data_IF_997490790450
#
_entry.id   IF_997490790450
#
_cell.length_a   1.000
_cell.length_b   1.000
_cell.length_c   1.000
_cell.angle_alpha   90.00
_cell.angle_beta   90.00
_cell.angle_gamma   90.00
#
_symmetry.space_group_name_H-M   'P 1'
#
loop_
_entity.id
_entity.type
_entity.pdbx_description
1 polymer ?
#
# COMPACT_ATOMS: atom_id res chain seq x y z
N UNK A 1 25.08 38.08 -11.85
CA UNK A 1 24.30 37.61 -12.77
C UNK A 1 24.36 36.12 -12.04
N UNK A 2 23.42 36.14 -11.85
CA UNK A 2 23.05 34.72 -10.64
C UNK A 2 21.83 33.33 -11.07
N UNK A 3 22.68 32.23 -11.39
CA UNK A 3 22.04 31.10 -12.13
C UNK A 3 21.34 30.64 -11.03
N UNK A 4 19.66 31.15 -11.41
CA UNK A 4 18.95 30.54 -10.15
C UNK A 4 18.69 29.08 -10.82
N UNK A 5 19.66 27.87 -10.23
CA UNK A 5 18.66 26.91 -11.16
C UNK A 5 17.64 26.25 -10.10
N UNK A 6 16.89 26.08 -11.26
CA UNK A 6 15.42 25.65 -11.14
C UNK A 6 16.28 24.45 -10.20
N UNK A 7 16.03 24.20 -9.09
CA UNK A 7 15.78 22.70 -8.08
C UNK A 7 14.51 22.07 -9.51
N UNK A 8 14.49 21.18 -10.12
CA UNK A 8 13.13 20.48 -10.56
C UNK A 8 12.79 19.75 -9.46
N UNK A 9 11.59 20.09 -9.02
CA UNK A 9 11.00 19.13 -8.05
C UNK A 9 11.07 17.71 -8.43
N UNK A 10 12.32 17.21 -7.83
CA UNK A 10 12.31 15.43 -7.94
C UNK A 10 11.21 14.55 -6.98
N UNK A 11 10.18 14.17 -7.47
CA UNK A 11 9.28 13.82 -6.27
C UNK A 11 9.99 12.91 -5.59
N UNK A 12 9.08 13.42 -3.81
CA UNK A 12 10.10 12.81 -2.46
C UNK A 12 9.43 11.46 -2.50
N UNK A 13 11.04 10.99 -1.94
CA UNK A 13 11.24 9.17 -1.59
C UNK A 13 10.02 9.06 -0.44
N UNK A 14 9.00 8.31 -0.48
CA UNK A 14 7.62 8.23 0.36
C UNK A 14 8.43 7.20 1.37
N UNK A 15 8.66 6.00 0.89
CA UNK A 15 9.01 4.59 1.27
C UNK A 15 10.48 3.79 0.78
N UNK A 16 11.31 3.43 0.92
CA UNK A 16 12.44 2.82 0.50
C UNK A 16 12.63 1.54 1.21
N UNK A 17 14.00 0.32 0.04
CA UNK A 17 14.58 -0.45 0.86
C UNK A 17 15.74 -0.34 0.55
N UNK A 18 17.13 -0.40 1.90
CA UNK A 18 17.88 -0.69 0.89
C UNK A 18 18.90 -1.99 1.87
N UNK A 19 19.31 -3.01 0.91
CA UNK A 19 19.67 -3.79 0.71
C UNK A 19 18.97 -5.14 1.29
N UNK A 20 17.82 -5.14 1.38
CA UNK A 20 16.89 -6.01 1.81
C UNK A 20 17.14 -7.34 1.24
N UNK A 21 17.73 -8.23 2.25
CA UNK A 21 17.58 -9.33 2.02
C UNK A 21 16.43 -10.56 2.92
N UNK A 22 15.57 -11.60 2.75
CA UNK A 22 14.73 -11.94 3.62
C UNK A 22 14.74 -13.52 3.02
N UNK A 23 14.92 -14.01 3.79
CA UNK A 23 14.74 -15.96 3.94
C UNK A 23 14.19 -16.82 4.54
N UNK A 24 13.35 -17.69 4.37
CA UNK A 24 12.84 -18.38 5.28
C UNK A 24 13.41 -19.95 5.33
N UNK A 25 14.08 -20.32 6.29
CA UNK A 25 14.73 -21.98 6.14
C UNK A 25 15.88 -22.01 5.06
N UNK A 26 15.61 -22.50 4.00
CA UNK A 26 16.53 -22.60 2.90
C UNK A 26 15.89 -21.40 1.67
N UNK A 27 15.19 -21.13 2.17
CA UNK A 27 14.44 -20.48 0.65
C UNK A 27 14.52 -19.09 0.92
N UNK A 28 15.25 -18.55 -0.27
CA UNK A 28 16.11 -16.99 -0.57
C UNK A 28 14.68 -16.24 -1.18
N UNK A 29 13.29 -15.52 -0.11
CA UNK A 29 12.80 -14.55 -1.05
C UNK A 29 13.38 -13.31 -1.83
N UNK A 30 14.18 -12.54 -1.05
CA UNK A 30 14.67 -11.42 -1.58
C UNK A 30 16.34 -11.11 -1.32
N UNK A 31 16.74 -10.55 -1.96
CA UNK A 31 18.71 -10.57 -1.93
C UNK A 31 18.48 -9.67 -2.08
N UNK A 32 19.30 -8.43 -1.55
CA UNK A 32 19.78 -7.47 -1.36
C UNK A 32 18.80 -5.91 -2.36
N UNK A 33 17.46 -6.35 -1.90
CA UNK A 33 16.73 -5.76 -2.79
C UNK A 33 16.85 -4.09 -2.31
N UNK A 34 17.09 -2.83 -3.21
CA UNK A 34 16.95 -1.95 -2.99
C UNK A 34 15.81 -1.22 -4.11
N UNK A 35 14.83 -0.34 -3.61
CA UNK A 35 13.63 -0.16 -3.86
C UNK A 35 13.31 1.55 -3.26
N UNK A 36 12.45 2.19 -4.32
CA UNK A 36 12.48 3.94 -4.08
C UNK A 36 10.91 4.40 -4.54
N UNK A 37 9.78 4.11 -3.68
CA UNK A 37 8.66 4.73 -4.21
C UNK A 37 8.09 6.04 -3.88
N UNK A 38 8.23 6.91 -4.67
CA UNK A 38 7.95 8.31 -4.88
C UNK A 38 6.38 8.58 -4.61
N UNK A 39 6.11 10.12 -3.70
CA UNK A 39 4.39 10.72 -3.57
C UNK A 39 3.82 10.71 -5.08
N UNK A 40 3.13 10.38 -5.42
CA UNK A 40 2.00 10.80 -6.32
C UNK A 40 1.90 9.37 -7.12
N UNK A 41 2.65 8.26 -7.31
CA UNK A 41 2.15 7.27 -8.00
C UNK A 41 1.86 6.17 -7.06
N UNK A 42 1.24 5.04 -8.25
CA UNK A 42 0.50 4.15 -7.75
C UNK A 42 1.72 2.51 -8.43
N UNK A 43 1.90 2.21 -7.29
CA UNK A 43 3.02 0.72 -8.08
C UNK A 43 2.13 -0.51 -7.93
N UNK A 44 1.70 -1.15 -8.50
CA UNK A 44 1.48 -2.44 -9.16
C UNK A 44 2.60 -3.46 -8.34
N UNK A 45 2.29 -4.04 -7.40
CA UNK A 45 3.39 -5.35 -7.35
C UNK A 45 3.09 -6.23 -7.96
N UNK A 46 3.87 -7.13 -8.70
CA UNK A 46 3.45 -8.45 -9.54
C UNK A 46 4.12 -9.29 -9.64
N UNK A 47 4.07 -10.54 -9.68
CA UNK A 47 5.13 -11.62 -10.05
C UNK A 47 4.63 -13.26 -9.66
N UNK A 48 5.39 -14.03 -9.66
CA UNK A 48 4.20 -15.59 -9.71
C UNK A 48 4.17 -15.98 -7.73
N UNK A 49 3.16 -16.81 -8.34
CA UNK A 49 2.60 -16.89 -6.92
C UNK A 49 3.62 -17.56 -6.01
N UNK A 50 3.91 -17.32 -4.61
CA UNK A 50 4.84 -17.29 -3.97
C UNK A 50 6.33 -16.63 -4.41
N UNK A 51 6.26 -15.69 -4.64
CA UNK A 51 7.50 -15.01 -5.20
C UNK A 51 7.75 -14.14 -4.04
N UNK A 52 6.80 -14.14 -2.87
CA UNK A 52 7.10 -12.61 -1.76
C UNK A 52 6.38 -11.74 -1.69
N UNK A 53 5.61 -11.53 -2.73
CA UNK A 53 4.86 -10.28 -3.09
C UNK A 53 3.55 -9.26 -1.28
N UNK A 54 3.13 -10.82 -1.10
CA UNK A 54 2.63 -10.28 0.42
C UNK A 54 3.43 -9.99 1.64
N UNK A 55 4.81 -10.73 1.72
CA UNK A 55 5.75 -11.13 2.37
C UNK A 55 6.65 -9.51 2.74
N UNK A 56 6.56 -8.99 0.87
CA UNK A 56 7.19 -7.54 0.99
C UNK A 56 6.27 -6.53 1.75
N UNK A 57 4.59 -6.81 1.03
CA UNK A 57 4.05 -5.45 1.92
C UNK A 57 4.04 -5.58 3.06
N UNK A 58 4.21 -6.93 3.87
CA UNK A 58 4.55 -7.39 5.41
C UNK A 58 5.81 -6.45 5.79
N UNK A 59 7.03 -6.69 5.14
CA UNK A 59 8.31 -6.17 5.54
C UNK A 59 7.89 -4.30 5.42
N UNK A 60 7.23 -4.11 4.30
CA UNK A 60 7.38 -2.35 3.46
C UNK A 60 6.54 -1.80 5.48
N UNK A 61 5.32 -2.35 5.96
CA UNK A 61 4.30 -1.94 6.95
C UNK A 61 4.80 -2.26 8.00
N UNK A 62 6.19 -2.69 8.01
CA UNK A 62 6.65 -2.86 9.46
C UNK A 62 6.26 -4.36 10.39
N UNK A 63 5.26 -5.28 9.85
CA UNK A 63 4.66 -6.22 10.36
C UNK A 63 6.00 -7.56 10.46
N UNK A 64 6.60 -7.61 9.22
CA UNK A 64 7.62 -8.54 9.34
C UNK A 64 9.26 -8.20 9.95
N UNK A 65 9.82 -8.24 10.23
CA UNK A 65 11.32 -7.73 10.29
C UNK A 65 12.22 -8.40 8.85
N UNK A 66 12.77 -7.98 7.97
CA UNK A 66 13.89 -8.59 7.04
C UNK A 66 15.11 -9.46 8.30
N UNK A 67 15.87 -9.81 7.53
CA UNK A 67 16.91 -10.56 8.11
C UNK A 67 18.12 -10.10 7.69
N UNK A 68 18.19 -8.47 6.50
CA UNK A 68 19.19 -7.91 6.88
C UNK A 68 18.62 -6.54 5.52
N UNK A 69 19.33 -5.53 6.24
CA UNK A 69 18.83 -4.21 5.37
C UNK A 69 17.65 -3.46 6.26
N UNK A 70 17.06 -3.08 5.64
CA UNK A 70 16.23 -1.54 6.05
C UNK A 70 15.03 -1.27 5.48
N UNK A 71 13.93 -0.70 6.10
CA UNK A 71 12.92 0.28 5.23
C UNK A 71 12.97 1.05 5.62
N UNK A 72 12.94 2.37 5.00
CA UNK A 72 13.06 4.06 5.60
C UNK A 72 11.51 4.45 5.07
N UNK A 73 10.72 5.00 6.31
CA UNK A 73 9.65 5.93 5.55
C UNK A 73 10.27 7.32 5.65
N UNK A 74 9.53 8.72 5.36
CA UNK A 74 9.76 9.70 5.51
C UNK A 74 9.40 9.60 6.95
N UNK A 75 10.26 10.45 7.61
CA UNK A 75 9.37 11.29 8.78
C UNK A 75 8.62 12.00 8.80
N UNK A 76 7.45 11.61 9.92
CA UNK A 76 6.11 12.85 9.40
C UNK A 76 5.08 12.03 8.46
N UNK A 77 5.60 11.10 8.00
CA UNK A 77 4.33 10.48 7.23
C UNK A 77 3.86 9.25 7.23
N UNK A 78 2.49 9.28 7.50
CA UNK A 78 1.28 8.32 7.78
C UNK A 78 1.07 7.12 7.11
N UNK A 79 2.36 5.74 7.24
CA UNK A 79 1.41 4.66 6.29
C UNK A 79 0.26 3.65 6.66
N UNK A 80 -0.59 3.74 5.84
CA UNK A 80 -1.70 2.31 6.09
C UNK A 80 -2.23 1.45 5.52
N UNK A 81 -2.45 0.15 6.40
CA UNK A 81 -2.50 -0.96 5.18
C UNK A 81 -3.96 -1.45 5.18
N UNK A 82 -4.21 -1.59 4.36
CA UNK A 82 -5.77 -2.99 4.01
C UNK A 82 -5.59 -3.76 5.03
N UNK A 83 -6.34 -3.79 6.24
CA UNK A 83 -6.47 -5.17 6.86
C UNK A 83 -6.75 -6.45 6.14
N UNK A 84 -6.01 -7.35 6.19
CA UNK A 84 -7.19 -9.11 5.43
C UNK A 84 -7.60 -9.73 6.63
N UNK A 85 -7.46 -9.48 7.61
CA UNK A 85 -8.55 -10.49 8.55
C UNK A 85 -9.58 -9.25 8.55
N UNK A 86 -10.92 -9.75 8.40
CA UNK A 86 -11.85 -9.39 8.38
C UNK A 86 -12.60 -9.05 9.79
N UNK A 87 -12.23 -10.16 10.49
CA UNK A 87 -12.70 -10.19 12.23
C UNK A 87 -11.98 -9.26 12.93
N UNK A 88 -10.99 -8.73 12.22
CA UNK A 88 -10.09 -7.61 13.39
C UNK A 88 -10.46 -6.40 14.82
N UNK A 89 -12.53 -5.87 13.69
CA UNK A 89 -12.55 -5.21 14.39
C UNK A 89 -13.80 -5.32 15.19
N UNK A 90 -14.12 -7.06 15.51
CA UNK A 90 -15.58 -7.40 15.29
C UNK A 90 -15.98 -7.08 16.73
N UNK A 91 -15.19 -6.40 17.51
CA UNK A 91 -15.98 -5.85 18.76
C UNK A 91 -15.81 -4.49 18.52
N UNK A 92 -16.23 -3.58 17.63
CA UNK A 92 -16.34 -2.23 17.74
C UNK A 92 -17.46 -2.04 16.51
N UNK A 93 -17.74 -1.10 16.86
CA UNK A 93 -18.79 -0.04 15.57
C UNK A 93 -18.10 -0.19 14.22
N UNK A 94 -19.28 0.07 13.41
CA UNK A 94 -18.26 0.26 11.88
C UNK A 94 -17.84 1.69 11.88
N UNK A 95 -18.50 2.63 12.37
CA UNK A 95 -17.74 4.13 12.44
C UNK A 95 -16.53 4.07 12.94
N UNK A 96 -16.29 3.55 14.61
CA UNK A 96 -15.26 3.42 15.11
C UNK A 96 -13.99 2.98 14.38
N UNK A 97 -14.56 1.72 13.78
CA UNK A 97 -13.63 1.09 13.27
C UNK A 97 -12.98 1.25 11.69
N UNK A 98 -13.89 2.81 11.36
CA UNK A 98 -13.35 3.46 10.24
C UNK A 98 -12.05 4.62 10.69
N UNK A 99 -12.77 5.08 11.75
CA UNK A 99 -11.74 6.05 12.19
C UNK A 99 -10.33 5.54 12.75
N UNK A 100 -10.04 4.49 13.26
CA UNK A 100 -9.40 3.70 13.76
C UNK A 100 -8.41 3.56 12.48
N UNK A 101 -8.70 3.75 11.19
CA UNK A 101 -7.37 4.15 10.04
C UNK A 101 -6.86 4.84 10.73
N UNK A 102 -6.88 6.37 11.17
CA UNK A 102 -6.17 7.17 11.71
C UNK A 102 -5.54 7.17 13.44
N UNK A 103 -4.98 6.10 13.31
CA UNK A 103 -4.65 5.70 14.96
C UNK A 103 -4.33 6.93 15.98
N UNK A 104 -3.82 7.50 15.63
CA UNK A 104 -3.18 8.95 16.29
C UNK A 104 -4.23 9.83 16.82
N UNK A 105 -5.81 9.99 15.90
CA UNK A 105 -6.56 10.68 15.30
C UNK A 105 -7.63 10.33 16.74
N UNK A 106 -7.55 8.48 16.25
CA UNK A 106 -8.34 8.03 17.00
C UNK A 106 -7.87 7.57 19.04
N UNK A 107 -6.54 7.87 19.23
CA UNK A 107 -6.07 7.92 20.42
C UNK A 107 -6.29 9.12 21.00
N UNK A 108 -6.26 10.10 20.73
CA UNK A 108 -6.36 11.74 20.91
C UNK A 108 -7.84 11.68 21.64
N UNK A 109 -9.08 11.00 20.12
CA UNK A 109 -10.52 11.62 21.07
C UNK A 109 -10.97 10.31 21.71
N UNK A 110 -10.04 9.23 21.65
CA UNK A 110 -10.44 8.61 23.10
C UNK A 110 -10.19 9.02 24.20
N UNK A 111 -9.24 9.54 24.38
CA UNK A 111 -8.69 10.23 25.42
C UNK A 111 -9.24 11.12 25.91
N UNK A 112 -9.68 12.28 25.53
CA UNK A 112 -10.51 13.27 25.60
C UNK A 112 -11.59 12.46 25.90
N UNK A 113 -12.68 11.70 25.28
CA UNK A 113 -13.94 11.01 25.44
C UNK A 113 -13.63 10.56 27.12
N UNK A 114 -12.61 9.87 27.20
CA UNK A 114 -11.99 9.12 28.64
C UNK A 114 -11.67 10.05 29.80
N UNK A 115 -11.27 11.51 29.71
CA UNK A 115 -11.16 12.58 30.40
C UNK A 115 -12.54 12.75 30.79
N UNK A 116 -13.73 13.38 29.57
CA UNK A 116 -14.74 13.88 30.24
C UNK A 116 -15.46 12.89 30.93
N UNK A 117 -15.43 11.70 31.09
CA UNK A 117 -16.06 10.54 31.24
C UNK A 117 -15.72 10.82 32.75
N UNK A 118 -14.74 10.97 33.96
CA UNK A 118 -14.34 10.78 34.70
C UNK A 118 -15.46 11.74 35.72
N UNK A 119 -15.62 11.42 37.07
CA UNK A 119 -16.09 11.99 37.97
C UNK A 119 -15.68 12.96 38.82
N UNK A 120 -14.14 12.52 39.19
CA UNK A 120 -13.40 13.35 39.73
C UNK A 120 -12.95 14.46 38.96
N UNK A 121 -12.72 14.93 38.29
CA UNK A 121 -11.92 15.95 37.07
C UNK A 121 -11.31 17.17 37.74
N UNK A 122 -10.40 17.08 37.33
CA UNK A 122 -9.02 17.91 38.19
C UNK A 122 -9.15 18.93 36.92
N UNK A 123 -8.17 20.28 37.68
CA UNK A 123 -7.68 20.99 36.71
C UNK A 123 -6.46 20.11 36.05
N UNK A 124 -5.88 19.40 36.49
CA UNK A 124 -4.71 18.74 35.72
C UNK A 124 -5.49 18.50 34.35
N UNK A 125 -6.41 17.33 34.91
CA UNK A 125 -7.03 16.62 33.00
C UNK A 125 -7.35 18.07 32.17
N UNK A 126 -8.17 19.15 33.08
CA UNK A 126 -8.24 19.96 32.53
C UNK A 126 -7.38 20.43 31.29
N UNK A 127 -6.38 21.12 31.42
CA UNK A 127 -5.53 20.99 30.90
C UNK A 127 -4.92 20.40 30.07
N UNK A 128 -4.85 19.37 30.53
CA UNK A 128 -4.61 18.25 29.37
C UNK A 128 -5.57 17.91 28.06
N UNK A 129 -6.65 18.14 28.60
CA UNK A 129 -8.23 18.00 27.38
C UNK A 129 -7.61 19.44 26.77
N UNK A 130 -7.41 20.35 27.28
CA UNK A 130 -6.96 21.85 26.38
C UNK A 130 -6.13 21.49 24.98
N UNK A 131 -4.81 20.51 25.84
CA UNK A 131 -4.01 20.17 24.79
C UNK A 131 -4.34 19.17 23.93
N UNK A 132 -4.66 18.64 23.92
CA UNK A 132 -5.59 17.14 23.31
C UNK A 132 -6.38 18.59 22.16
N UNK A 133 -7.39 18.98 22.59
CA UNK A 133 -8.30 19.58 21.57
C UNK A 133 -7.12 20.70 20.57
N UNK A 134 -6.33 20.98 21.03
CA UNK A 134 -5.83 21.28 20.07
C UNK A 134 -5.07 20.45 19.04
N UNK A 135 -4.46 19.31 19.15
CA UNK A 135 -3.76 18.99 18.55
C UNK A 135 -5.28 18.08 17.65
N UNK A 136 -6.31 17.85 17.90
CA UNK A 136 -7.32 17.54 17.31
C UNK A 136 -7.88 18.27 16.04
N UNK A 137 -7.77 19.64 16.40
CA UNK A 137 -7.99 20.55 15.92
C UNK A 137 -7.01 20.81 14.71
N UNK A 138 -5.63 20.55 15.12
CA UNK A 138 -4.75 20.72 14.13
C UNK A 138 -4.34 19.39 12.75
N UNK A 139 -5.47 17.91 13.07
CA UNK A 139 -5.68 16.99 12.62
C UNK A 139 -6.99 16.99 11.65
N UNK A 140 -8.11 18.12 11.99
CA UNK A 140 -9.22 18.24 11.71
C UNK A 140 -10.54 17.07 12.11
N UNK A 141 -9.76 17.02 13.30
CA UNK A 141 -10.75 16.02 14.34
C UNK A 141 -12.51 16.01 14.35
N UNK A 142 -12.64 17.35 14.49
CA UNK A 142 -13.78 17.70 14.60
C UNK A 142 -14.97 17.25 13.82
N UNK A 143 -14.39 16.60 12.14
CA UNK A 143 -15.03 16.69 11.16
C UNK A 143 -14.83 14.92 11.12
N UNK A 144 -13.61 14.64 11.67
CA UNK A 144 -13.71 13.12 11.66
C UNK A 144 -14.89 12.01 11.50
N UNK A 145 -15.63 12.04 12.39
CA UNK A 145 -16.99 11.30 12.03
C UNK A 145 -17.73 11.77 10.73
N UNK A 146 -17.81 12.62 10.01
CA UNK A 146 -18.74 12.85 9.49
C UNK A 146 -17.95 12.39 7.98
N UNK A 147 -16.44 12.87 7.39
CA UNK A 147 -15.70 12.07 6.94
C UNK A 147 -16.14 10.50 6.90
N UNK A 148 -16.13 10.17 7.90
CA UNK A 148 -15.67 8.44 7.67
C UNK A 148 -17.02 8.04 7.23
N UNK A 149 -17.98 8.57 7.84
CA UNK A 149 -19.46 8.54 7.78
C UNK A 149 -19.42 8.68 5.99
N UNK A 150 -19.30 9.98 5.34
CA UNK A 150 -18.92 9.75 4.17
C UNK A 150 -18.81 9.02 3.30
N UNK A 151 -17.33 8.66 3.93
CA UNK A 151 -16.18 7.44 2.85
C UNK A 151 -17.20 6.67 2.86
N UNK A 152 -17.72 6.03 4.57
CA UNK A 152 -18.64 4.34 4.68
C UNK A 152 -19.95 3.81 3.29
N UNK A 153 -20.46 5.67 3.48
CA UNK A 153 -21.34 5.64 2.79
C UNK A 153 -21.31 5.59 0.80
N UNK A 154 -19.99 6.33 0.22
CA UNK A 154 -19.17 6.31 -1.20
C UNK A 154 -19.17 4.89 -1.12
N UNK A 155 -18.68 4.21 -0.10
CA UNK A 155 -18.54 2.75 -0.66
C UNK A 155 -19.32 1.90 -0.22
N UNK A 156 -20.90 2.45 -0.13
CA UNK A 156 -22.41 1.87 -0.21
C UNK A 156 -22.27 0.99 1.32
N UNK A 157 -22.16 1.29 2.18
CA UNK A 157 -22.18 0.70 3.46
C UNK A 157 -23.21 1.84 3.93
N UNK A 158 -24.57 1.59 4.05
CA UNK A 158 -25.88 2.27 4.74
C UNK A 158 -25.68 2.84 5.92
N UNK A 159 -26.09 4.40 5.79
CA UNK A 159 -25.68 5.07 7.69
C UNK A 159 -26.46 4.24 8.30
N UNK A 160 -27.58 3.23 8.50
CA UNK A 160 -27.82 2.27 9.34
C UNK A 160 -27.42 1.30 10.27
N UNK A 161 -26.26 1.04 9.18
CA UNK A 161 -25.24 -0.29 9.79
C UNK A 161 -23.99 0.69 10.81
N UNK A 162 -23.66 2.29 10.44
CA UNK A 162 -22.53 3.17 10.89
C UNK A 162 -22.52 2.45 12.69
N UNK A 163 -23.65 2.64 13.25
CA UNK A 163 -23.74 2.28 14.63
C UNK A 163 -23.74 0.72 15.29
N UNK A 164 -23.61 -0.29 14.07
CA UNK A 164 -23.68 -1.46 14.28
C UNK A 164 -22.10 -2.03 14.60
N UNK A 165 -22.27 -2.88 15.48
CA UNK A 165 -20.93 -4.08 15.37
C UNK A 165 -20.65 -4.55 14.09
N UNK A 166 -18.99 -4.33 14.02
CA UNK A 166 -18.65 -5.01 12.59
C UNK A 166 -18.72 -6.68 12.75
N UNK A 167 -19.17 -7.47 13.99
CA UNK A 167 -19.66 -8.79 14.04
C UNK A 167 -20.60 -8.93 13.32
N UNK A 168 -21.62 -8.09 13.31
CA UNK A 168 -22.75 -7.84 12.72
C UNK A 168 -23.16 -7.83 11.51
N UNK A 169 -21.96 -7.38 10.65
CA UNK A 169 -22.01 -7.56 9.37
C UNK A 169 -21.60 -8.49 8.48
N UNK A 170 -21.92 -8.37 7.00
CA UNK A 170 -21.56 -9.98 6.18
C UNK A 170 -20.48 -9.19 5.98
N UNK A 171 -19.90 -10.28 5.08
CA UNK A 171 -17.98 -10.28 4.86
C UNK A 171 -18.10 -9.35 4.09
N UNK A 172 -18.87 -9.26 3.05
CA UNK A 172 -18.52 -7.97 1.79
C UNK A 172 -18.71 -6.58 2.24
N UNK A 173 -19.26 -6.26 2.97
CA UNK A 173 -19.24 -4.94 3.41
C UNK A 173 -19.00 -4.98 4.66
N UNK A 174 -17.96 -6.09 5.52
CA UNK A 174 -16.85 -5.92 6.49
C UNK A 174 -15.54 -5.13 5.46
N UNK A 175 -14.85 -6.23 4.13
CA UNK A 175 -14.20 -5.71 3.38
C UNK A 175 -14.39 -3.97 3.31
N UNK A 176 -15.80 -3.67 2.75
CA UNK A 176 -15.75 -1.84 2.46
C UNK A 176 -15.62 -1.17 3.66
N UNK A 177 -16.03 -1.83 4.96
CA UNK A 177 -15.74 -1.20 5.73
C UNK A 177 -14.11 -0.76 5.98
N UNK A 178 -13.29 -1.69 6.41
CA UNK A 178 -11.95 -1.93 6.00
C UNK A 178 -11.16 -1.45 5.13
N UNK A 179 -11.57 -1.54 3.79
CA UNK A 179 -11.41 -0.41 2.73
C UNK A 179 -11.18 1.18 3.33
N UNK A 180 -12.87 1.58 3.84
CA UNK A 180 -13.08 3.06 4.44
C UNK A 180 -11.71 3.18 5.53
N UNK A 181 -11.67 2.41 5.92
CA UNK A 181 -10.50 2.55 7.15
C UNK A 181 -9.42 2.40 6.71
N UNK A 182 -8.97 2.21 5.97
CA UNK A 182 -7.58 2.09 5.29
C UNK A 182 -7.64 3.22 4.30
N UNK A 183 -8.49 4.15 3.69
CA UNK A 183 -8.45 5.48 3.24
C UNK A 183 -8.36 6.38 3.97
N UNK A 184 -9.32 6.16 5.58
CA UNK A 184 -9.50 7.25 6.38
C UNK A 184 -8.60 8.41 6.75
N UNK A 185 -8.61 9.67 6.35
CA UNK A 185 -7.52 10.74 6.86
C UNK A 185 -6.60 10.49 5.82
N UNK A 186 -6.73 9.96 4.77
CA UNK A 186 -5.83 10.54 3.34
C UNK A 186 -4.72 9.89 3.94
N UNK A 187 -3.96 8.66 3.82
CA UNK A 187 -2.74 8.31 4.47
C UNK A 187 -1.45 8.80 3.32
N UNK A 188 -0.31 9.00 4.15
CA UNK A 188 0.57 9.31 2.80
C UNK A 188 1.02 8.38 2.01
N UNK A 189 1.20 6.94 2.90
CA UNK A 189 1.31 5.55 2.12
C UNK A 189 0.44 4.89 2.40
N UNK A 190 -0.36 4.13 1.25
CA UNK A 190 -1.47 3.50 1.47
C UNK A 190 -0.56 1.85 0.86
N UNK A 191 -0.87 0.90 1.62
CA UNK A 191 -0.89 -0.50 1.17
C UNK A 191 -1.75 -1.38 0.59
N UNK A 192 -2.29 -1.96 0.23
CA UNK A 192 -3.15 -2.64 -0.58
C UNK A 192 -2.90 -4.33 -0.84
N UNK A 193 -3.51 -5.05 -0.52
CA UNK A 193 -3.04 -6.57 -0.47
C UNK A 193 -4.17 -6.92 -0.98
N UNK A 194 -4.20 -7.43 -2.21
CA UNK A 194 -5.68 -8.09 -3.12
C UNK A 194 -7.31 -6.82 -3.02
N UNK A 195 -7.09 -5.51 -2.75
CA UNK A 195 -8.20 -5.22 -2.78
C UNK A 195 -9.52 -5.59 -3.47
N UNK A 196 -9.09 -5.62 -4.65
CA UNK A 196 -10.92 -6.62 -5.36
C UNK A 196 -11.11 -7.56 -5.18
N UNK A 197 -10.72 -8.21 -4.21
CA UNK A 197 -11.26 -9.60 -3.54
C UNK A 197 -12.53 -9.42 -2.93
N UNK A 198 -13.83 -9.93 -3.11
CA UNK A 198 -15.10 -10.14 -2.54
C UNK A 198 -15.66 -9.10 -2.92
N UNK A 199 -15.93 -7.37 -3.30
CA UNK A 199 -16.14 -6.44 -4.29
C UNK A 199 -16.82 -7.05 -4.75
N UNK A 200 -17.92 -6.16 -5.27
CA UNK A 200 -18.83 -6.15 -6.33
C UNK A 200 -17.93 -4.94 -7.20
N UNK A 201 -18.60 -5.07 -8.35
CA UNK A 201 -18.03 -4.25 -10.07
C UNK A 201 -18.75 -2.60 -9.43
N UNK A 202 -19.25 -2.45 -9.01
CA UNK A 202 -19.38 -1.07 -8.39
C UNK A 202 -18.62 -0.34 -7.33
N UNK A 203 -18.32 -1.01 -6.62
CA UNK A 203 -17.48 -0.97 -5.42
C UNK A 203 -15.87 -0.98 -6.09
N UNK A 204 -15.13 -2.27 -7.00
CA UNK A 204 -14.15 -1.80 -7.64
C UNK A 204 -14.03 -0.66 -8.60
N UNK A 205 -15.06 -0.50 -8.99
CA UNK A 205 -15.26 0.83 -9.99
C UNK A 205 -15.18 2.41 -9.55
N UNK A 206 -15.55 2.70 -8.17
CA UNK A 206 -15.46 3.53 -7.25
C UNK A 206 -14.20 3.57 -6.13
N UNK A 207 -13.38 2.35 -6.02
CA UNK A 207 -12.26 2.65 -5.76
C UNK A 207 -10.60 2.42 -6.87
N UNK A 208 -11.13 2.12 -7.98
CA UNK A 208 -10.72 2.87 -9.43
C UNK A 208 -10.26 4.48 -9.40
N UNK A 209 -11.48 4.63 -9.62
CA UNK A 209 -12.08 6.16 -9.52
C UNK A 209 -10.83 7.06 -8.12
N UNK A 210 -11.22 6.73 -7.23
CA UNK A 210 -10.30 6.98 -6.25
C UNK A 210 -9.32 6.82 -6.44
N UNK A 211 -8.14 5.61 -6.40
CA UNK A 211 -6.80 5.83 -6.64
C UNK A 211 -6.37 6.16 -7.70
N UNK A 212 -7.12 6.56 -8.93
CA UNK A 212 -6.25 7.22 -9.65
C UNK A 212 -6.39 9.02 -9.39
N UNK A 213 -7.19 9.28 -8.60
CA UNK A 213 -6.97 10.74 -8.19
C UNK A 213 -6.08 10.80 -6.93
N UNK A 214 -5.45 9.69 -6.01
CA UNK A 214 -5.00 9.37 -5.28
C UNK A 214 -3.69 10.68 -4.75
N UNK A 215 -3.44 11.46 -4.61
CA UNK A 215 -1.85 12.35 -5.14
C UNK A 215 -1.16 11.71 -3.98
N UNK A 216 -1.22 10.73 -2.73
CA UNK A 216 -0.31 10.50 -2.18
C UNK A 216 0.50 8.91 -2.91
N UNK A 217 1.47 8.29 -2.22
CA UNK A 217 1.88 7.30 -2.76
C UNK A 217 1.16 5.76 -2.38
N UNK A 218 0.60 4.61 -3.26
CA UNK A 218 -0.08 3.25 -3.59
C UNK A 218 0.79 2.34 -3.87
N UNK A 219 0.89 1.19 -2.85
CA UNK A 219 1.69 0.46 -2.84
C UNK A 219 0.79 -0.85 -3.07
N UNK A 220 -0.06 -1.36 -4.06
CA UNK A 220 -1.27 -2.63 -4.04
C UNK A 220 -0.51 -3.77 -5.27
N UNK A 221 -1.07 -5.33 -4.68
CA UNK A 221 -0.66 -6.33 -5.06
C UNK A 221 -1.99 -6.55 -5.55
N UNK A 222 -2.48 -7.35 -6.48
CA UNK A 222 -3.55 -7.78 -7.63
C UNK A 222 -3.70 -8.36 -8.39
N UNK A 223 -4.34 -9.66 -8.46
CA UNK A 223 -4.43 -10.74 -9.63
C UNK A 223 -5.23 -10.29 -10.36
N UNK A 224 -6.25 -8.64 -10.55
CA UNK A 224 -6.99 -8.24 -11.49
C UNK A 224 -6.10 -7.59 -12.62
N UNK A 225 -5.88 -7.82 -13.30
CA UNK A 225 -4.63 -6.85 -14.57
C UNK A 225 -5.71 -5.65 -14.91
N UNK A 226 -7.18 -5.53 -15.35
CA UNK A 226 -7.74 -4.72 -15.17
C UNK A 226 -7.36 -3.46 -14.56
N UNK A 227 -7.65 -3.91 -13.20
CA UNK A 227 -7.66 -2.88 -11.63
C UNK A 227 -5.92 -2.32 -11.81
N UNK A 228 -5.22 -2.90 -12.34
CA UNK A 228 -3.30 -2.72 -12.05
C UNK A 228 -3.31 -1.58 -13.46
N UNK A 229 -4.07 -2.19 -14.46
CA UNK A 229 -3.80 -1.60 -15.84
C UNK A 229 -4.47 -0.17 -15.93
N UNK A 230 -5.66 -0.16 -14.64
CA UNK A 230 -6.20 1.25 -14.74
C UNK A 230 -5.81 2.11 -13.76
N UNK A 231 -5.17 1.94 -12.73
CA UNK A 231 -4.53 2.51 -11.40
C UNK A 231 -3.40 2.51 -11.53
N UNK A 232 -2.79 1.64 -11.49
CA UNK A 232 -1.10 1.33 -11.79
C UNK A 232 -0.23 2.74 -12.61
N UNK A 233 0.51 3.52 -12.00
CA UNK A 233 1.60 4.36 -13.09
C UNK A 233 2.78 3.80 -12.95
N UNK A 234 2.81 2.90 -12.42
CA UNK A 234 4.44 2.04 -12.11
C UNK A 234 3.88 0.39 -11.80
N UNK A 235 5.04 -0.54 -12.41
CA UNK A 235 4.84 -1.92 -12.20
C UNK A 235 6.09 -2.11 -11.64
N UNK A 236 6.27 -2.81 -10.17
CA UNK A 236 7.02 -3.63 -9.67
C UNK A 236 7.03 -5.05 -9.57
N UNK A 237 8.00 -5.66 -10.40
CA UNK A 237 7.85 -7.31 -10.79
C UNK A 237 8.81 -7.50 -9.74
N UNK A 238 8.70 -8.63 -8.95
CA UNK A 238 9.06 -9.31 -8.52
C UNK A 238 9.66 -11.11 -9.30
N UNK A 239 10.62 -11.06 -9.55
CA UNK A 239 11.41 -12.38 -10.32
C UNK A 239 12.89 -12.48 -9.36
N UNK A 240 13.23 -13.77 -9.26
CA UNK A 240 14.29 -14.42 -8.55
C UNK A 240 15.13 -13.38 -7.84
N UNK A 241 14.02 -13.18 -6.81
CA UNK A 241 14.85 -12.36 -5.82
C UNK A 241 14.88 -10.86 -5.29
N UNK A 242 15.14 -10.65 -6.82
CA UNK A 242 14.67 -8.69 -7.10
C UNK A 242 13.46 -8.27 -7.15
N UNK A 243 13.55 -7.02 -7.00
CA UNK A 243 12.30 -6.68 -7.42
C UNK A 243 13.13 -5.35 -8.69
N UNK A 244 12.11 -5.30 -9.88
CA UNK A 244 12.34 -4.06 -10.86
C UNK A 244 11.51 -3.60 -11.00
N UNK A 245 11.48 -1.78 -11.29
CA UNK A 245 10.97 -0.94 -11.33
C UNK A 245 10.27 -0.84 -12.91
N UNK A 246 9.11 -0.44 -13.25
CA UNK A 246 8.70 -0.19 -14.51
C UNK A 246 8.14 1.16 -14.44
N UNK A 247 8.14 1.87 -15.38
CA UNK A 247 7.58 3.08 -15.89
C UNK A 247 6.09 2.69 -16.81
N UNK A 248 4.61 3.49 -16.20
CA UNK A 248 3.87 2.71 -17.21
C UNK A 248 2.49 1.92 -16.59
N UNK A 249 1.51 1.32 -16.82
CA UNK A 249 0.64 0.45 -16.61
C UNK A 249 1.03 -0.84 -16.96
N UNK A 250 -0.04 -1.52 -16.33
CA UNK A 250 0.27 -3.12 -16.51
C UNK A 250 0.55 -3.69 -18.18
N UNK A 251 -0.58 -3.37 -19.07
CA UNK A 251 -0.34 -3.55 -20.44
C UNK A 251 0.88 -3.27 -20.88
N UNK A 252 1.37 -2.02 -20.86
CA UNK A 252 2.77 -1.69 -21.08
C UNK A 252 4.23 -2.40 -20.73
N UNK A 253 4.14 -3.42 -18.85
CA UNK A 253 5.06 -4.14 -18.82
C UNK A 253 5.34 -5.14 -19.45
N UNK A 254 3.71 -5.71 -19.69
CA UNK A 254 3.45 -6.90 -20.26
C UNK A 254 4.44 -7.10 -21.59
N UNK A 255 3.90 -6.03 -21.98
CA UNK A 255 4.00 -6.09 -23.90
C UNK A 255 5.64 -5.78 -23.65
N UNK A 256 6.21 -5.10 -22.90
CA UNK A 256 7.93 -4.58 -23.05
C UNK A 256 8.68 -6.17 -22.54
N UNK A 257 7.89 -6.55 -21.45
CA UNK A 257 8.65 -8.12 -21.09
C UNK A 257 8.49 -9.08 -22.10
N UNK A 258 7.36 -9.32 -22.69
CA UNK A 258 7.06 -10.26 -24.08
C UNK A 258 8.31 -10.01 -25.24
N UNK A 259 8.47 -8.49 -25.45
CA UNK A 259 9.86 -8.38 -26.41
C UNK A 259 11.08 -8.79 -25.94
N UNK A 260 11.56 -8.02 -24.79
CA UNK A 260 12.53 -8.69 -23.56
C UNK A 260 13.01 -10.45 -24.17
N UNK A 261 11.78 -11.06 -23.55
CA UNK A 261 11.58 -12.38 -23.93
C UNK A 261 11.99 -13.20 -25.31
N UNK A 262 11.31 -12.42 -25.79
CA UNK A 262 11.49 -12.75 -27.40
C UNK A 262 13.64 -12.72 -27.90
N UNK A 263 13.80 -11.34 -27.83
CA UNK A 263 15.01 -10.67 -27.73
C UNK A 263 16.40 -11.85 -27.39
N UNK A 264 16.02 -12.35 -25.99
CA UNK A 264 16.88 -12.86 -25.83
C UNK A 264 17.03 -14.55 -26.03
N UNK A 265 15.48 -15.17 -26.44
CA UNK A 265 15.52 -15.79 -27.12
C UNK A 265 16.23 -16.42 -28.64
N UNK A 266 16.34 -15.14 -29.15
CA UNK A 266 17.16 -14.99 -30.41
C UNK A 266 18.37 -14.82 -30.38
N UNK A 267 18.62 -13.92 -29.19
CA UNK A 267 20.38 -14.00 -28.61
C UNK A 267 20.73 -15.41 -28.40
N UNK A 268 19.74 -16.26 -27.74
CA UNK A 268 19.98 -17.67 -26.97
C UNK A 268 20.85 -18.93 -28.08
N UNK A 269 19.76 -18.25 -29.25
CA UNK A 269 19.70 -19.44 -30.45
C UNK A 269 20.98 -19.05 -31.73
N UNK A 270 20.91 -17.66 -31.49
CA UNK A 270 22.43 -17.16 -32.38
C UNK A 270 23.56 -17.82 -31.55
N UNK A 271 23.48 -17.51 -29.88
CA UNK A 271 24.78 -18.11 -29.42
C UNK A 271 25.06 -19.35 -29.97
N UNK A 272 24.09 -20.37 -29.35
CA UNK A 272 23.63 -21.95 -29.68
C UNK A 272 24.65 -22.18 -31.15
N UNK A 273 23.65 -21.61 -32.07
CA UNK A 273 24.57 -21.70 -33.48
C UNK A 273 25.98 -21.55 -33.48
N UNK A 274 26.40 -20.49 -33.28
CA UNK A 274 27.77 -20.08 -33.63
C UNK A 274 28.67 -20.84 -32.42
N UNK A 275 28.20 -21.19 -31.25
CA UNK A 275 29.00 -22.18 -30.47
C UNK A 275 29.34 -23.69 -31.41
N UNK A 276 28.20 -24.09 -31.97
CA UNK A 276 27.75 -25.53 -32.77
C UNK A 276 28.98 -24.98 -34.00
N UNK A 277 28.90 -23.66 -34.64
CA UNK A 277 29.69 -23.80 -35.75
C UNK A 277 31.31 -23.67 -34.74
N UNK A 278 31.93 -23.23 -33.92
CA UNK A 278 32.87 -23.27 -33.32
C UNK A 278 33.30 -25.06 -32.78
N UNK A 279 32.59 -25.59 -32.31
CA UNK A 279 33.07 -27.02 -31.93
C UNK A 279 32.85 -27.96 -33.26
N UNK A 280 31.98 -27.33 -34.12
CA UNK A 280 32.51 -28.36 -35.54
C UNK A 280 33.45 -27.73 -36.59
N UNK A 281 34.32 -26.30 -36.34
CA UNK A 281 35.14 -26.40 -36.61
C UNK A 281 36.75 -27.02 -35.86
N UNK A 282 36.92 -26.28 -34.39
CA UNK A 282 37.29 -27.33 -33.72
C UNK A 282 37.87 -29.07 -34.32
N UNK A 283 36.51 -29.53 -34.39
CA UNK A 283 36.40 -31.61 -34.45
C UNK A 283 36.99 -31.36 -35.82
N UNK A 284 37.56 -30.82 -36.90
CA UNK A 284 38.13 -30.92 -38.19
C UNK A 284 40.05 -30.65 -38.39
N UNK A 285 40.09 -30.13 -37.13
CA UNK A 285 41.46 -30.28 -36.98
C UNK A 285 41.76 -31.35 -35.35
#
# INVERSE_FOLDING_TARGET
>A
MALKLNLLFLPAIMISTSNLSVQFGKRVLFDEVNTVFKKGNCYGIIGANGSGKSTFLKILSGKINPNSGSVFIEPGKRLSVLEQNHNAYDDFQVLQSTLMGNEELYKIKKEMDDLYSKSDFSDADGVRVGELQNKFEEMDGWNAESDAASLLSQLGVNEDLHYNLMSELDGKTKVRVLIAQSLFGNPDILIMDEPTNELDFETIKWLENFLINYENTVIVVSHDRHFLDTVCTHISDIDFGKITHYTGNYSFWYESSQLALKQRAQQNKKAEEKKKELEDFIARF
#
